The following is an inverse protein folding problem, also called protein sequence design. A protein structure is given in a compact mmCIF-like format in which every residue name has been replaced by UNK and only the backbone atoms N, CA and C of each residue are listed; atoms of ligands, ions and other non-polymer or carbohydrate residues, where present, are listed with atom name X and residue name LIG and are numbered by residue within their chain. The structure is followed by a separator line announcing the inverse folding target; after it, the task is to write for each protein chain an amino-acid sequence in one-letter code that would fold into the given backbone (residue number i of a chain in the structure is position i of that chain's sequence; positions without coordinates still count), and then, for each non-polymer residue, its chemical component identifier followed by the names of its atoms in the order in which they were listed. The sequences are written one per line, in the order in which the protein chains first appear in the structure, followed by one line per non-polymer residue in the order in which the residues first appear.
data_IF_742797630136
#
_entry.id   IF_742797630136
#
_cell.length_a   1.000
_cell.length_b   1.000
_cell.length_c   1.000
_cell.angle_alpha   90.00
_cell.angle_beta   90.00
_cell.angle_gamma   90.00
#
_symmetry.space_group_name_H-M   'P 1'
#
loop_
_entity.id
_entity.type
_entity.pdbx_description
1 polymer ?
#
# COMPACT_ATOMS: atom_id res chain seq x y z
N UNK A 1 -32.78 -8.51 45.71
CA UNK A 1 -31.43 -7.99 45.24
C UNK A 1 -31.62 -7.47 43.71
N UNK A 2 -31.00 -6.58 43.57
CA UNK A 2 -30.95 -6.31 41.71
C UNK A 2 -29.79 -6.80 41.76
N UNK A 3 -29.62 -7.84 40.74
CA UNK A 3 -28.24 -8.40 40.27
C UNK A 3 -27.79 -7.27 38.88
N UNK A 4 -26.68 -6.75 39.30
CA UNK A 4 -26.58 -5.46 38.96
C UNK A 4 -25.11 -6.14 37.36
N UNK A 5 -26.51 -6.07 36.43
CA UNK A 5 -25.42 -6.40 35.05
C UNK A 5 -24.36 -5.78 34.73
N UNK A 6 -23.62 -6.55 34.51
CA UNK A 6 -22.06 -6.16 34.08
C UNK A 6 -22.54 -5.80 32.70
N UNK A 7 -23.08 -4.93 32.42
CA UNK A 7 -22.76 -4.92 30.62
C UNK A 7 -21.34 -4.05 30.26
N UNK A 8 -20.26 -4.61 29.68
CA UNK A 8 -19.47 -3.56 28.93
C UNK A 8 -19.61 -2.30 28.68
N UNK A 9 -18.70 -2.01 29.20
CA UNK A 9 -19.07 -0.08 29.01
C UNK A 9 -18.42 0.30 27.75
N UNK A 10 -19.33 0.14 27.23
CA UNK A 10 -18.57 0.94 25.46
C UNK A 10 -18.35 1.99 25.26
N UNK A 11 -19.07 2.90 26.02
CA UNK A 11 -18.53 4.05 26.32
C UNK A 11 -16.60 4.14 26.65
N UNK A 12 -16.00 3.25 27.24
CA UNK A 12 -14.81 3.19 27.80
C UNK A 12 -14.42 3.05 26.39
N UNK A 13 -14.75 1.81 25.86
CA UNK A 13 -13.72 1.56 24.61
C UNK A 13 -13.90 2.63 23.71
N UNK A 14 -14.84 3.41 23.26
CA UNK A 14 -15.18 3.79 21.96
C UNK A 14 -14.46 5.51 22.68
N UNK A 15 -14.06 5.78 24.31
CA UNK A 15 -13.07 6.88 24.74
C UNK A 15 -11.75 6.29 23.88
N UNK A 16 -11.06 5.27 24.15
CA UNK A 16 -9.74 4.69 24.12
C UNK A 16 -9.85 4.61 22.41
N UNK A 17 -10.92 4.35 21.62
CA UNK A 17 -10.50 4.31 20.28
C UNK A 17 -11.00 5.71 19.67
N UNK A 18 -11.02 6.76 20.43
CA UNK A 18 -10.91 8.12 19.90
C UNK A 18 -9.74 9.08 20.80
N UNK A 19 -8.89 8.45 21.77
CA UNK A 19 -7.49 8.64 22.19
C UNK A 19 -6.75 7.98 20.54
N UNK A 20 -6.86 6.95 20.50
CA UNK A 20 -6.13 6.06 19.19
C UNK A 20 -6.18 6.89 18.22
N UNK A 21 -7.04 7.48 18.10
CA UNK A 21 -7.53 7.91 16.51
C UNK A 21 -6.98 9.64 16.97
N UNK A 22 -6.70 10.39 17.88
CA UNK A 22 -6.23 11.76 18.54
C UNK A 22 -4.59 11.57 17.89
N UNK A 23 -4.29 10.22 18.43
CA UNK A 23 -2.88 10.31 18.63
C UNK A 23 -2.49 9.72 17.27
N UNK A 24 -3.10 9.39 16.27
CA UNK A 24 -2.76 9.22 14.97
C UNK A 24 -3.02 10.28 13.92
N UNK A 25 -3.75 11.02 14.43
CA UNK A 25 -3.72 12.45 13.77
C UNK A 25 -2.35 12.93 13.74
N UNK A 26 -2.43 13.32 15.44
CA UNK A 26 -1.01 13.95 15.51
C UNK A 26 0.68 13.43 15.35
N UNK A 27 0.31 12.20 15.07
CA UNK A 27 1.72 11.32 14.68
C UNK A 27 2.32 12.28 13.78
N UNK A 28 2.10 12.42 12.94
CA UNK A 28 3.21 13.39 11.81
C UNK A 28 3.53 14.65 12.21
N UNK A 29 2.64 15.29 13.02
CA UNK A 29 3.05 16.85 13.76
C UNK A 29 4.37 16.14 14.65
N UNK A 30 4.07 15.22 15.80
CA UNK A 30 5.14 14.89 16.86
C UNK A 30 6.65 14.23 15.85
N UNK A 31 6.59 13.65 14.69
CA UNK A 31 7.20 13.44 13.96
C UNK A 31 8.29 14.69 13.28
N UNK A 32 7.26 15.79 12.79
CA UNK A 32 8.48 16.98 12.17
C UNK A 32 9.18 17.49 13.44
N UNK A 33 8.04 17.06 14.88
CA UNK A 33 9.34 18.46 15.87
C UNK A 33 10.13 17.10 16.47
N UNK A 34 10.03 16.09 16.13
CA UNK A 34 11.52 15.46 16.48
C UNK A 34 12.82 15.49 15.52
N UNK A 35 12.47 16.10 14.39
CA UNK A 35 13.54 16.47 12.98
C UNK A 35 13.93 15.07 12.31
N UNK A 36 13.40 14.29 12.17
CA UNK A 36 13.32 13.38 11.51
C UNK A 36 13.12 14.15 9.79
N UNK A 37 14.00 13.71 9.17
CA UNK A 37 14.12 14.35 7.74
C UNK A 37 13.84 12.96 6.86
N UNK A 38 13.54 13.21 5.67
CA UNK A 38 13.46 12.38 4.49
C UNK A 38 12.75 11.23 4.45
N UNK A 39 13.09 9.78 3.89
CA UNK A 39 12.24 8.57 4.41
C UNK A 39 12.46 7.85 5.77
N UNK A 40 12.92 8.22 6.46
CA UNK A 40 13.07 7.91 7.65
C UNK A 40 12.00 8.11 8.57
N UNK A 41 11.48 9.54 8.34
CA UNK A 41 10.33 9.96 8.55
C UNK A 41 8.82 9.52 7.94
N UNK A 42 8.86 9.18 6.65
CA UNK A 42 7.92 8.70 6.25
C UNK A 42 7.44 6.74 6.81
N UNK A 43 8.93 6.11 6.63
CA UNK A 43 8.95 4.99 8.06
C UNK A 43 8.11 5.24 8.77
N UNK A 44 8.28 5.96 10.07
CA UNK A 44 7.96 6.17 11.00
C UNK A 44 6.96 6.42 11.21
N UNK A 45 5.89 7.36 10.50
CA UNK A 45 4.74 7.67 10.57
C UNK A 45 3.98 6.41 9.94
N UNK A 46 4.57 5.86 8.98
CA UNK A 46 3.70 4.69 8.39
C UNK A 46 3.49 3.48 9.66
N UNK A 47 4.87 2.97 10.16
CA UNK A 47 4.54 2.38 10.81
C UNK A 47 4.12 2.39 11.87
N UNK A 48 3.53 3.80 12.41
CA UNK A 48 3.14 3.94 13.96
C UNK A 48 1.45 4.15 13.36
N UNK A 49 1.09 4.48 12.53
CA UNK A 49 -0.40 4.85 11.67
C UNK A 49 -0.63 3.37 11.48
N UNK A 50 -0.41 2.54 10.82
CA UNK A 50 -0.44 0.95 10.27
C UNK A 50 -0.38 0.02 11.84
N UNK A 51 0.23 0.42 12.90
CA UNK A 51 0.63 -0.03 14.03
C UNK A 51 -0.39 -0.14 14.72
N UNK A 52 -0.95 1.28 15.29
CA UNK A 52 -2.11 2.15 15.54
C UNK A 52 -3.87 1.81 15.38
N UNK A 53 -3.82 1.03 13.60
CA UNK A 53 -4.75 0.58 12.93
C UNK A 53 -4.76 -0.56 12.92
N UNK A 54 -3.79 -1.53 13.05
CA UNK A 54 -3.90 -2.90 13.90
C UNK A 54 -4.79 -2.93 15.44
N UNK A 55 -4.08 -2.48 16.04
CA UNK A 55 -4.80 -2.05 17.48
C UNK A 55 -6.18 -1.68 17.65
N UNK A 56 -6.23 -0.72 16.75
CA UNK A 56 -7.73 0.05 16.54
C UNK A 56 -9.02 -1.03 15.97
N UNK A 57 -7.96 -1.56 15.26
CA UNK A 57 -9.19 -3.08 14.95
C UNK A 57 -9.32 -4.41 15.72
N UNK A 58 -8.05 -4.33 16.43
CA UNK A 58 -8.22 -5.37 17.58
C UNK A 58 -10.11 -4.95 18.70
N UNK A 59 -9.50 -3.80 18.82
CA UNK A 59 -10.71 -3.14 20.35
C UNK A 59 -12.12 -3.34 19.21
N UNK A 60 -12.34 -3.28 17.75
CA UNK A 60 -13.08 -3.02 17.09
C UNK A 60 -13.84 -4.59 17.28
N UNK A 61 -12.82 -5.43 16.41
CA UNK A 61 -13.49 -6.52 16.84
C UNK A 61 -13.52 -7.23 17.87
N UNK A 62 -13.10 -7.21 18.81
CA UNK A 62 -13.34 -7.73 20.58
C UNK A 62 -14.02 -7.10 21.43
N UNK A 63 -14.52 -5.71 20.66
CA UNK A 63 -15.66 -5.13 21.77
C UNK A 63 -16.69 -4.84 21.12
N UNK A 64 -16.90 -4.04 19.56
CA UNK A 64 -17.96 -3.83 18.97
C UNK A 64 -18.59 -4.48 18.11
N UNK A 65 -17.70 -5.95 17.47
CA UNK A 65 -18.41 -6.93 16.52
C UNK A 65 -19.30 -8.56 17.68
N UNK A 66 -18.95 -8.34 18.95
CA UNK A 66 -19.57 -8.39 19.54
C UNK A 66 -18.86 -10.25 19.27
N UNK A 67 -17.78 -10.36 19.45
CA UNK A 67 -17.28 -12.17 19.54
C UNK A 67 -17.20 -12.78 20.72
N UNK A 68 -18.42 -12.76 21.40
CA UNK A 68 -18.28 -12.85 23.04
C UNK A 68 -17.88 -14.26 23.06
N UNK A 69 -17.41 -14.85 22.06
CA UNK A 69 -17.10 -16.43 21.95
C UNK A 69 -15.90 -16.97 22.57
N UNK A 70 -14.77 -16.00 21.97
CA UNK A 70 -13.33 -15.89 22.85
C UNK A 70 -12.50 -15.33 22.24
N UNK A 71 -12.46 -14.32 23.08
CA UNK A 71 -11.30 -12.97 22.78
C UNK A 71 -9.75 -13.56 22.51
N UNK A 72 -9.77 -15.04 23.00
CA UNK A 72 -8.25 -15.64 21.76
C UNK A 72 -8.23 -15.98 20.59
N UNK A 73 -9.72 -16.16 20.22
CA UNK A 73 -9.08 -16.04 18.86
C UNK A 73 -9.45 -14.71 17.65
N UNK A 74 -9.89 -13.93 18.21
CA UNK A 74 -9.66 -12.35 17.69
C UNK A 74 -8.33 -12.06 17.22
N UNK A 75 -7.44 -11.96 17.82
CA UNK A 75 -6.15 -11.96 16.71
C UNK A 75 -5.89 -12.42 15.84
N UNK A 76 -5.99 -14.46 16.14
CA UNK A 76 -5.79 -14.64 15.21
C UNK A 76 -6.84 -14.82 13.80
N UNK A 77 -7.90 -14.06 13.69
CA UNK A 77 -9.01 -14.22 12.86
C UNK A 77 -8.56 -13.26 12.33
N UNK A 78 -8.02 -11.89 12.90
CA UNK A 78 -7.45 -10.62 12.51
C UNK A 78 -6.04 -10.53 11.63
N UNK A 79 -5.18 -11.28 12.21
CA UNK A 79 -3.91 -11.98 11.34
C UNK A 79 -4.34 -12.48 10.55
N UNK A 80 -4.57 -13.60 10.06
CA UNK A 80 -5.39 -14.32 9.03
C UNK A 80 -6.20 -13.66 7.88
N UNK A 81 -7.07 -12.90 8.06
CA UNK A 81 -7.41 -11.70 7.15
C UNK A 81 -6.31 -10.73 6.83
N UNK A 82 -5.23 -9.99 7.66
CA UNK A 82 -4.32 -8.99 7.05
C UNK A 82 -2.96 -9.85 6.49
N UNK A 83 -3.02 -11.07 6.84
CA UNK A 83 -1.85 -12.06 5.76
C UNK A 83 -2.67 -12.33 4.71
N UNK A 84 -3.82 -12.60 4.41
CA UNK A 84 -4.36 -12.90 3.05
C UNK A 84 -4.59 -11.53 2.10
N UNK A 85 -4.77 -10.81 2.83
CA UNK A 85 -4.49 -9.32 1.83
C UNK A 85 -3.12 -9.17 1.57
N UNK A 86 -2.02 -9.25 2.27
CA UNK A 86 -0.98 -9.10 2.10
C UNK A 86 -0.55 -10.09 0.87
N UNK A 87 -1.20 -11.41 0.72
CA UNK A 87 -0.38 -12.14 -0.21
C UNK A 87 -1.40 -12.00 -1.45
N UNK A 88 -2.85 -10.91 -1.21
CA UNK A 88 -3.25 -11.24 -2.19
C UNK A 88 -2.93 -9.43 -3.09
N UNK A 89 -1.84 -8.77 -2.21
CA UNK A 89 -1.54 -7.64 -2.92
C UNK A 89 -0.14 -7.70 -3.32
N UNK A 90 0.66 -8.70 -2.69
CA UNK A 90 1.85 -8.78 -3.48
C UNK A 90 1.55 -9.91 -4.58
N UNK A 91 0.35 -10.84 -4.68
CA UNK A 91 0.60 -11.13 -5.96
C UNK A 91 -0.59 -10.27 -6.98
N UNK A 92 -0.93 -9.34 -6.85
CA UNK A 92 -1.61 -8.62 -7.50
C UNK A 92 -1.32 -7.07 -8.07
N UNK A 93 -0.97 -6.37 -6.78
CA UNK A 93 -0.37 -5.57 -7.20
C UNK A 93 1.11 -5.24 -7.68
N UNK A 94 2.07 -5.99 -7.73
CA UNK A 94 3.01 -6.31 -7.73
C UNK A 94 3.13 -6.85 -9.96
N UNK A 95 1.94 -7.54 -10.07
CA UNK A 95 1.83 -8.16 -11.31
C UNK A 95 0.88 -6.56 -12.33
N UNK A 96 0.11 -6.37 -11.28
CA UNK A 96 0.01 -4.81 -12.21
C UNK A 96 0.49 -3.51 -12.18
N UNK A 97 1.91 -3.89 -11.19
CA UNK A 97 3.02 -2.34 -11.41
C UNK A 97 4.09 -3.06 -12.44
N UNK A 98 3.91 -4.26 -13.32
CA UNK A 98 5.27 -4.25 -14.26
C UNK A 98 4.17 -3.21 -15.64
N UNK A 99 5.40 -3.02 -16.05
CA UNK A 99 5.18 -1.99 -17.53
C UNK A 99 5.33 -2.79 -18.48
N UNK A 100 5.49 -4.41 -18.54
CA UNK A 100 5.77 -5.33 -19.44
C UNK A 100 4.87 -7.04 -19.37
N UNK A 101 4.42 -7.20 -20.30
CA UNK A 101 4.17 -8.13 -20.18
C UNK A 101 3.76 -9.74 -21.40
N UNK A 102 3.52 -10.48 -21.58
CA UNK A 102 3.38 -11.41 -22.94
C UNK A 102 1.99 -10.59 -23.95
N UNK A 103 1.56 -10.06 -23.26
CA UNK A 103 0.33 -9.10 -24.42
C UNK A 103 0.22 -7.62 -24.09
N UNK A 104 1.03 -7.18 -23.88
CA UNK A 104 1.12 -5.98 -22.93
C UNK A 104 1.87 -5.20 -24.26
N UNK A 105 0.32 -4.03 -24.94
CA UNK A 105 0.59 -3.06 -25.95
C UNK A 105 0.48 -1.97 -25.66
N UNK A 106 1.58 -1.35 -25.45
CA UNK A 106 1.82 0.15 -25.36
C UNK A 106 1.05 1.33 -26.45
N UNK A 107 -0.07 1.49 -25.90
CA UNK A 107 -0.71 2.33 -27.28
C UNK A 107 0.18 3.61 -27.21
N UNK A 108 1.08 3.99 -26.53
CA UNK A 108 1.94 5.25 -26.23
C UNK A 108 2.93 5.20 -25.73
N UNK A 109 3.68 5.97 -26.77
CA UNK A 109 5.23 6.25 -26.23
C UNK A 109 5.56 7.45 -25.76
N UNK A 110 6.10 7.10 -24.62
CA UNK A 110 6.41 8.52 -23.90
C UNK A 110 7.51 9.51 -24.80
N UNK A 111 7.51 10.84 -24.67
CA UNK A 111 8.14 11.35 -25.69
C UNK A 111 9.59 11.46 -24.83
N UNK A 112 10.41 11.31 -25.16
CA UNK A 112 12.36 11.57 -24.86
C UNK A 112 11.76 13.20 -24.07
N UNK A 113 11.68 13.39 -23.03
CA UNK A 113 12.19 14.29 -22.33
C UNK A 113 13.15 14.31 -22.85
N UNK A 114 13.59 16.10 -23.72
CA UNK A 114 15.01 16.60 -23.84
C UNK A 114 15.70 16.81 -22.69
N UNK A 115 16.40 15.80 -22.14
CA UNK A 115 17.51 16.18 -20.61
C UNK A 115 18.07 17.59 -20.52
N UNK A 116 17.07 18.01 -19.41
CA UNK A 116 17.56 19.66 -19.39
C UNK A 116 17.64 19.24 -17.74
N UNK A 117 19.43 18.89 -17.34
CA UNK A 117 19.80 19.38 -16.20
C UNK A 117 18.91 18.40 -14.63
N UNK A 118 19.74 17.32 -14.35
CA UNK A 118 18.88 16.77 -12.86
C UNK A 118 20.07 15.15 -13.07
N UNK A 119 21.32 14.69 -12.70
CA UNK A 119 21.71 13.69 -12.75
C UNK A 119 21.50 12.49 -12.47
N UNK A 120 22.10 11.39 -12.79
CA UNK A 120 22.22 10.47 -12.05
C UNK A 120 21.50 9.11 -13.22
N UNK A 121 22.80 8.64 -14.14
CA UNK A 121 24.07 8.03 -14.23
C UNK A 121 24.02 6.27 -14.30
N UNK A 122 24.59 6.56 -15.67
CA UNK A 122 24.79 5.45 -16.49
C UNK A 122 24.19 3.75 -16.01
N UNK A 123 24.18 3.17 -16.80
CA UNK A 123 24.43 1.66 -17.45
C UNK A 123 24.10 1.37 -18.32
N UNK A 124 25.44 1.49 -19.51
CA UNK A 124 25.83 0.71 -20.95
C UNK A 124 24.91 -0.28 -20.86
N UNK A 125 24.59 -0.92 -22.46
CA UNK A 125 25.17 -1.58 -22.95
C UNK A 125 24.21 -2.59 -23.74
N UNK A 126 24.15 -2.11 -26.01
CA UNK A 126 24.43 -2.61 -26.58
C UNK A 126 22.86 -3.35 -27.38
N UNK A 127 22.52 -2.89 -27.97
CA UNK A 127 23.25 -2.66 -29.45
C UNK A 127 23.02 -3.88 -30.58
N UNK A 128 21.70 -3.65 -31.36
CA UNK A 128 21.34 -4.21 -32.61
C UNK A 128 20.88 -3.42 -33.44
N UNK A 129 21.12 -2.61 -34.46
CA UNK A 129 20.61 -2.42 -35.48
C UNK A 129 20.32 -3.26 -36.30
N UNK A 130 19.68 -3.47 -37.76
CA UNK A 130 19.64 -3.41 -38.75
C UNK A 130 18.16 -3.16 -39.14
N UNK A 131 18.38 -1.88 -40.03
CA UNK A 131 17.07 -1.32 -41.26
C UNK A 131 17.67 -1.76 -42.66
N UNK A 132 16.47 -2.48 -43.00
CA UNK A 132 16.27 -1.88 -44.46
C UNK A 132 15.34 -2.52 -44.63
N UNK A 133 14.67 -1.08 -45.19
CA UNK A 133 13.09 -0.53 -46.14
C UNK A 133 13.89 -0.82 -47.80
N UNK A 134 13.24 -1.67 -48.61
CA UNK A 134 12.86 -0.39 -49.90
C UNK A 134 12.07 -1.22 -50.59
N UNK A 135 10.94 -0.21 -50.49
CA UNK A 135 9.51 -0.91 -51.59
C UNK A 135 9.54 -0.12 -52.67
N UNK A 136 9.43 -1.25 -53.84
CA UNK A 136 8.96 -0.86 -55.15
C UNK A 136 7.35 -1.41 -55.95
N UNK A 137 6.46 -0.86 -55.80
CA UNK A 137 5.56 -1.17 -56.73
C UNK A 137 5.13 -0.68 -58.43
N UNK A 138 5.35 -1.25 -59.35
CA UNK A 138 4.29 -1.10 -60.51
C UNK A 138 4.34 -2.44 -61.59
N UNK A 139 3.38 -2.73 -62.36
CA UNK A 139 3.35 -3.99 -62.93
C UNK A 139 3.82 -3.26 -64.40
N UNK A 140 4.10 -4.31 -65.37
CA UNK A 140 3.14 -5.15 -66.91
C UNK A 140 3.07 -6.33 -66.90
N UNK A 141 2.16 -6.79 -67.48
CA UNK A 141 1.39 -7.60 -68.67
C UNK A 141 2.63 -8.56 -69.29
N UNK A 142 2.61 -9.86 -69.28
CA UNK A 142 2.29 -10.56 -70.45
C UNK A 142 1.95 -12.28 -69.62
#
# INVERSE_FOLDING_TARGET
MMSAHNHPSYFKIYIMLLVLFVISVAGPEVAELMGLEGVTRLIVILVTAFGIALVKAYYVLAYFMHLKFEKIYAPYILLSMVALLFVFFFGSATDSMMSEGHNWEKTYVEPEVAAGEGGHGEHDSEGHSEESHEEHADSPEH
#
